data_IF_121785580592
#
_entry.id   IF_121785580592
#
_cell.length_a   1.000
_cell.length_b   1.000
_cell.length_c   1.000
_cell.angle_alpha   90.00
_cell.angle_beta   90.00
_cell.angle_gamma   90.00
#
_symmetry.space_group_name_H-M   'P 1'
#
loop_
_entity.id
_entity.type
_entity.pdbx_description
1 polymer ?
#
# COMPACT_ATOMS: atom_id res chain seq x y z
N UNK A 1 -19.35 16.68 4.00
CA UNK A 1 -20.14 15.59 3.25
C UNK A 1 -20.93 16.69 2.33
N UNK A 2 -20.41 16.05 0.77
CA UNK A 2 -21.43 16.40 -0.12
C UNK A 2 -22.79 16.85 -0.31
N UNK A 3 -23.38 17.51 -0.42
CA UNK A 3 -24.76 17.34 -0.94
C UNK A 3 -25.41 16.98 -2.27
N UNK A 4 -25.80 15.44 -1.94
CA UNK A 4 -26.43 15.05 -3.13
C UNK A 4 -27.41 15.13 -3.91
N UNK A 5 -27.78 15.22 -5.11
CA UNK A 5 -28.64 15.68 -5.66
C UNK A 5 -29.85 14.95 -6.10
N UNK A 6 -31.23 14.82 -5.89
CA UNK A 6 -32.22 14.32 -6.36
C UNK A 6 -32.12 13.40 -7.28
N UNK A 7 -31.99 14.12 -7.84
CA UNK A 7 -31.58 13.42 -9.34
C UNK A 7 -30.35 13.60 -10.23
N UNK A 8 -29.88 12.43 -10.48
CA UNK A 8 -28.65 12.62 -11.58
C UNK A 8 -29.00 11.98 -13.26
N UNK A 9 -28.63 12.99 -14.03
CA UNK A 9 -28.84 12.56 -15.44
C UNK A 9 -27.53 12.59 -16.15
N UNK A 10 -26.73 11.32 -16.82
CA UNK A 10 -25.80 11.28 -17.57
C UNK A 10 -26.06 10.62 -18.70
N UNK A 11 -25.79 11.30 -19.49
CA UNK A 11 -25.27 10.74 -20.83
C UNK A 11 -24.08 10.04 -21.38
N UNK A 12 -23.75 9.25 -21.69
CA UNK A 12 -22.36 8.07 -22.27
C UNK A 12 -22.34 8.08 -23.64
N UNK A 13 -21.26 8.28 -24.24
CA UNK A 13 -20.77 7.91 -25.30
C UNK A 13 -19.85 7.80 -25.72
N UNK A 14 -20.05 5.84 -26.49
CA UNK A 14 -18.65 5.38 -26.58
C UNK A 14 -17.48 5.87 -27.29
N UNK A 15 -16.45 5.32 -26.56
CA UNK A 15 -14.83 6.13 -26.96
C UNK A 15 -14.57 5.06 -28.05
N UNK A 16 -14.30 3.97 -27.26
CA UNK A 16 -13.09 3.03 -28.05
C UNK A 16 -14.27 1.75 -27.77
N UNK A 17 -13.68 0.87 -28.83
CA UNK A 17 -14.02 -0.52 -28.48
C UNK A 17 -12.87 -1.10 -27.81
N UNK A 18 -12.89 -2.03 -26.97
CA UNK A 18 -11.85 -2.79 -26.19
C UNK A 18 -11.74 -4.52 -26.54
N UNK A 19 -10.18 -4.84 -26.81
CA UNK A 19 -10.45 -6.51 -27.05
C UNK A 19 -11.03 -7.19 -26.19
N UNK A 20 -11.38 -6.96 -25.12
CA UNK A 20 -12.35 -7.87 -23.98
C UNK A 20 -12.67 -7.48 -22.74
N UNK A 21 -13.19 -8.01 -22.13
CA UNK A 21 -13.80 -7.42 -20.57
C UNK A 21 -12.56 -7.77 -19.57
N UNK A 22 -13.36 -8.37 -18.78
CA UNK A 22 -12.50 -8.91 -17.37
C UNK A 22 -12.38 -10.18 -17.65
N UNK A 23 -12.87 -10.84 -18.55
CA UNK A 23 -12.78 -12.18 -18.95
C UNK A 23 -12.73 -12.51 -20.38
N UNK A 24 -11.75 -13.47 -21.51
CA UNK A 24 -11.65 -13.49 -22.62
C UNK A 24 -13.36 -13.63 -23.00
N UNK A 25 -14.26 -14.74 -22.77
CA UNK A 25 -15.69 -14.38 -23.43
C UNK A 25 -16.61 -13.46 -23.45
N UNK A 26 -16.43 -12.16 -22.28
CA UNK A 26 -16.78 -10.80 -22.50
C UNK A 26 -16.35 -9.86 -23.52
N UNK A 27 -17.17 -9.15 -24.27
CA UNK A 27 -17.38 -7.98 -24.85
C UNK A 27 -16.95 -6.93 -24.14
N UNK A 28 -16.37 -6.02 -24.49
CA UNK A 28 -16.64 -4.85 -23.16
C UNK A 28 -15.65 -3.59 -24.64
N UNK A 29 -16.14 -2.14 -24.07
CA UNK A 29 -16.38 -0.64 -24.46
C UNK A 29 -15.96 0.28 -23.27
N UNK A 30 -15.27 1.06 -23.86
CA UNK A 30 -15.25 2.44 -23.16
C UNK A 30 -15.99 3.39 -23.34
N UNK A 31 -16.67 4.07 -22.45
CA UNK A 31 -17.49 5.07 -22.67
C UNK A 31 -17.04 5.99 -21.76
N UNK A 32 -17.22 7.74 -22.71
CA UNK A 32 -16.66 8.70 -21.67
C UNK A 32 -18.25 9.55 -21.35
N UNK A 33 -18.15 10.33 -20.60
CA UNK A 33 -19.44 11.00 -20.25
C UNK A 33 -19.53 12.18 -21.14
N UNK A 34 -20.79 12.84 -21.59
CA UNK A 34 -20.95 13.62 -22.38
C UNK A 34 -20.63 15.12 -21.65
N UNK A 35 -19.91 15.57 -21.56
CA UNK A 35 -19.55 16.86 -20.80
C UNK A 35 -19.89 18.20 -21.47
N UNK A 36 -21.22 18.83 -20.54
CA UNK A 36 -21.91 19.66 -20.50
C UNK A 36 -21.03 21.00 -20.71
N UNK A 37 -21.00 22.38 -21.27
CA UNK A 37 -19.56 23.45 -21.11
C UNK A 37 -19.20 23.67 -19.46
N UNK A 38 -20.21 23.52 -18.55
CA UNK A 38 -20.22 23.23 -16.80
C UNK A 38 -19.36 22.03 -16.23
N UNK A 39 -19.31 21.27 -17.43
CA UNK A 39 -19.20 19.76 -16.82
C UNK A 39 -17.17 20.48 -16.82
N UNK A 40 -16.74 19.64 -15.85
CA UNK A 40 -14.86 18.99 -15.53
C UNK A 40 -15.23 17.85 -15.44
N UNK A 41 -14.86 17.91 -17.17
CA UNK A 41 -14.13 16.63 -17.70
C UNK A 41 -13.55 15.78 -16.45
N UNK A 42 -13.47 14.50 -16.70
CA UNK A 42 -12.66 13.82 -15.53
C UNK A 42 -11.11 12.87 -16.61
N UNK A 43 -9.80 13.17 -16.68
CA UNK A 43 -9.17 12.28 -17.44
C UNK A 43 -8.73 11.07 -17.31
N UNK A 44 -9.58 10.04 -17.79
CA UNK A 44 -8.99 8.45 -17.66
C UNK A 44 -7.66 8.07 -18.20
N UNK A 45 -7.26 6.83 -18.10
CA UNK A 45 -5.94 6.42 -18.57
C UNK A 45 -6.06 6.64 -20.53
N UNK A 46 -7.04 6.39 -21.52
CA UNK A 46 -7.44 6.14 -22.13
C UNK A 46 -7.26 7.95 -23.17
N UNK A 47 -7.12 8.58 -22.23
CA UNK A 47 -6.98 9.78 -22.73
C UNK A 47 -5.46 10.85 -22.78
N UNK A 48 -4.73 9.89 -22.20
CA UNK A 48 -3.00 9.76 -22.07
C UNK A 48 -2.57 9.67 -23.07
N UNK A 49 -1.36 10.53 -23.35
CA UNK A 49 -0.50 10.35 -24.61
C UNK A 49 0.60 9.25 -24.23
N UNK A 50 0.04 8.02 -25.38
CA UNK A 50 0.92 7.13 -25.30
C UNK A 50 2.39 6.95 -25.98
N UNK A 51 3.19 6.88 -25.85
CA UNK A 51 4.37 6.95 -26.45
C UNK A 51 4.59 5.55 -27.45
N UNK A 52 4.05 4.23 -25.82
CA UNK A 52 3.96 3.21 -27.12
C UNK A 52 3.16 3.03 -28.54
N UNK A 53 3.37 1.63 -29.12
CA UNK A 53 2.65 1.50 -30.61
C UNK A 53 1.24 0.86 -30.43
N UNK A 54 0.54 1.00 -29.16
CA UNK A 54 -0.86 0.11 -28.80
C UNK A 54 -1.58 0.73 -29.56
N UNK A 55 -2.51 0.12 -30.26
CA UNK A 55 -3.80 1.16 -30.34
C UNK A 55 -4.85 0.75 -29.59
N UNK A 56 -5.94 1.95 -29.07
CA UNK A 56 -7.04 1.96 -28.30
C UNK A 56 -7.55 0.45 -28.01
N UNK A 57 -7.58 -0.26 -28.76
CA UNK A 57 -8.30 -1.51 -29.09
C UNK A 57 -7.61 -2.64 -28.85
N UNK A 58 -6.44 -2.31 -28.25
CA UNK A 58 -5.50 -3.42 -28.03
C UNK A 58 -5.77 -3.51 -26.34
N UNK A 59 -6.28 -2.70 -25.26
CA UNK A 59 -6.59 -2.56 -24.15
C UNK A 59 -7.40 -3.37 -23.80
N UNK A 60 -7.92 -4.35 -22.59
CA UNK A 60 -8.72 -4.80 -21.96
C UNK A 60 -9.58 -4.16 -20.67
N UNK A 61 -10.30 -4.46 -20.62
CA UNK A 61 -10.88 -3.93 -19.45
C UNK A 61 -9.86 -3.83 -18.17
N UNK A 62 -9.38 -4.43 -17.83
CA UNK A 62 -8.74 -4.72 -16.53
C UNK A 62 -7.32 -4.17 -16.74
N UNK A 63 -6.79 -3.58 -17.89
CA UNK A 63 -6.38 -2.73 -17.80
C UNK A 63 -6.49 -1.45 -17.69
N UNK A 64 -7.84 -1.12 -17.94
CA UNK A 64 -7.93 0.54 -17.84
C UNK A 64 -8.34 0.38 -16.06
N UNK A 65 -8.91 -0.35 -15.55
CA UNK A 65 -8.75 -0.40 -14.37
C UNK A 65 -7.87 -0.73 -13.75
N UNK A 66 -6.67 -1.40 -13.88
CA UNK A 66 -5.12 -0.94 -13.57
C UNK A 66 -4.77 -0.08 -13.71
N UNK A 67 -4.90 0.53 -14.67
CA UNK A 67 -3.93 2.24 -14.98
C UNK A 67 -4.73 3.44 -14.29
N UNK A 68 -5.93 3.15 -14.53
CA UNK A 68 -7.41 4.38 -13.82
C UNK A 68 -6.94 4.18 -12.18
N UNK A 69 -6.30 2.96 -11.58
CA UNK A 69 -6.15 3.30 -9.89
C UNK A 69 -4.63 3.70 -9.91
N UNK A 70 -4.06 3.50 -10.56
CA UNK A 70 -2.33 4.28 -10.66
C UNK A 70 -2.49 5.40 -11.36
N UNK A 71 -3.61 5.88 -11.74
CA UNK A 71 -3.57 7.20 -12.19
C UNK A 71 -4.03 8.10 -10.86
N UNK A 72 -5.23 7.38 -9.95
CA UNK A 72 -5.78 7.97 -9.15
C UNK A 72 -4.65 8.48 -7.94
N UNK A 73 -3.85 7.12 -7.58
CA UNK A 73 -2.74 6.46 -7.28
C UNK A 73 -1.95 7.94 -6.97
N UNK A 74 -1.19 7.97 -8.37
CA UNK A 74 -0.11 8.96 -8.31
C UNK A 74 -0.55 10.37 -8.35
N UNK A 75 -1.49 10.71 -8.33
CA UNK A 75 -2.27 12.19 -8.57
C UNK A 75 -2.41 12.44 -6.84
N UNK A 76 -3.05 12.14 -6.40
CA UNK A 76 -3.34 11.43 -4.63
C UNK A 76 -1.99 11.93 -3.57
N UNK A 77 -1.35 11.00 -4.42
CA UNK A 77 -0.01 10.60 -3.63
C UNK A 77 0.92 12.54 -4.07
N UNK A 78 0.88 12.69 -4.83
CA UNK A 78 1.62 13.63 -5.65
C UNK A 78 0.97 15.06 -4.46
N UNK A 79 -0.55 15.14 -4.76
CA UNK A 79 -0.95 16.10 -4.06
C UNK A 79 -0.53 16.20 -2.48
N UNK A 80 -0.86 14.69 -1.90
CA UNK A 80 -0.53 14.56 -0.05
C UNK A 80 0.82 14.85 0.00
N UNK A 81 1.74 14.55 -0.77
CA UNK A 81 3.31 14.23 -0.73
C UNK A 81 3.55 15.97 -1.02
N UNK A 82 3.26 16.77 -1.70
CA UNK A 82 3.71 18.36 -1.78
C UNK A 82 3.15 18.99 -0.27
N UNK A 83 2.04 18.62 0.08
CA UNK A 83 2.07 19.52 0.98
C UNK A 83 2.92 19.03 2.23
N UNK A 84 2.88 17.53 2.45
CA UNK A 84 3.73 16.92 4.10
C UNK A 84 5.63 17.10 3.81
N UNK A 85 5.40 17.17 2.80
CA UNK A 85 7.44 17.24 2.37
C UNK A 85 7.09 18.75 2.04
N UNK A 86 6.38 19.94 2.48
CA UNK A 86 6.86 21.19 1.99
C UNK A 86 7.94 21.64 2.75
N UNK A 87 8.72 22.51 1.87
CA UNK A 87 10.42 22.26 2.35
C UNK A 87 11.10 21.58 2.31
N UNK A 88 10.58 20.58 2.20
CA UNK A 88 11.96 19.30 2.01
C UNK A 88 11.97 18.64 0.84
N UNK A 89 12.99 17.88 -0.21
CA UNK A 89 12.82 16.78 -1.14
C UNK A 89 11.80 15.94 -0.99
N UNK A 90 10.55 16.03 -1.38
CA UNK A 90 9.47 14.93 -2.03
C UNK A 90 10.27 13.55 -2.36
N UNK A 91 9.89 12.55 -1.66
CA UNK A 91 10.91 10.63 -1.60
C UNK A 91 10.15 10.50 -3.51
N UNK A 92 10.95 9.91 -4.14
CA UNK A 92 10.84 9.41 -5.54
C UNK A 92 9.36 7.85 -5.09
N UNK A 93 8.70 7.87 -5.60
CA UNK A 93 8.07 6.62 -5.94
C UNK A 93 7.92 6.00 -6.96
N UNK A 94 8.05 4.65 -6.72
CA UNK A 94 7.66 3.75 -7.44
C UNK A 94 6.24 2.64 -7.05
N UNK A 95 5.78 2.46 -7.65
CA UNK A 95 4.48 1.48 -6.99
C UNK A 95 4.66 0.66 -8.61
N UNK A 96 4.05 -0.48 -7.84
CA UNK A 96 3.23 -1.75 -9.30
C UNK A 96 1.76 -2.28 -8.87
N UNK A 97 1.19 -2.30 -9.79
CA UNK A 97 -0.20 -2.55 -9.62
C UNK A 97 -0.72 -3.81 -10.87
N UNK A 98 -1.44 -4.62 -10.08
CA UNK A 98 -2.42 -5.66 -10.41
C UNK A 98 -3.60 -5.79 -9.89
N UNK A 99 -4.95 -6.07 -10.99
CA UNK A 99 -6.24 -6.31 -10.59
C UNK A 99 -7.07 -5.09 -9.63
N UNK A 100 -6.30 -3.88 -10.12
CA UNK A 100 -6.56 -2.66 -9.98
C UNK A 100 -6.13 -1.72 -8.62
N UNK A 101 -5.06 -2.31 -8.56
CA UNK A 101 -4.03 -1.98 -6.89
C UNK A 101 -2.85 -2.59 -6.74
N UNK A 102 -2.38 -1.41 -5.88
CA UNK A 102 -0.57 -1.95 -5.67
C UNK A 102 -0.54 -2.97 -5.20
N UNK A 103 0.64 -3.72 -5.63
CA UNK A 103 1.08 -4.76 -5.25
C UNK A 103 2.36 -4.71 -4.09
N UNK A 104 3.19 -3.79 -4.42
CA UNK A 104 4.34 -3.56 -4.22
C UNK A 104 4.20 -1.77 -4.41
N UNK A 105 5.37 -1.32 -3.29
CA UNK A 105 5.28 0.12 -3.43
C UNK A 105 7.15 0.26 -2.71
N UNK A 106 7.56 1.30 -3.28
CA UNK A 106 9.14 2.08 -2.83
C UNK A 106 8.93 3.66 -2.93
N UNK A 107 9.52 4.00 -2.02
CA UNK A 107 9.67 5.39 -1.81
C UNK A 107 11.19 5.13 -0.99
N UNK A 108 12.24 6.49 -2.37
CA UNK A 108 13.40 7.07 -2.05
C UNK A 108 13.95 8.08 -2.36
N UNK A 109 15.24 8.44 -2.04
CA UNK A 109 15.41 9.74 -2.38
C UNK A 109 15.99 9.91 -4.09
N UNK A 110 16.33 8.52 -4.37
CA UNK A 110 16.40 8.19 -6.24
C UNK A 110 15.25 7.41 -6.51
N UNK A 111 15.33 7.89 -7.42
CA UNK A 111 14.35 6.96 -8.70
C UNK A 111 14.71 4.89 -8.80
N UNK A 112 15.91 5.10 -8.74
CA UNK A 112 16.54 4.23 -8.97
C UNK A 112 16.23 2.64 -7.61
N UNK A 113 16.62 3.47 -6.31
CA UNK A 113 16.60 3.19 -4.90
C UNK A 113 15.13 2.64 -4.84
N UNK A 114 13.54 3.58 -5.08
CA UNK A 114 12.35 3.49 -4.63
C UNK A 114 12.38 2.35 -5.84
N UNK A 115 12.43 2.09 -6.84
CA UNK A 115 12.17 0.69 -7.94
C UNK A 115 13.21 -0.47 -6.86
N UNK A 116 14.31 -0.68 -6.32
CA UNK A 116 14.55 -1.90 -5.78
C UNK A 116 13.85 -1.89 -4.39
N UNK A 117 13.40 -0.84 -3.75
CA UNK A 117 12.85 -0.79 -2.77
C UNK A 117 11.41 -1.85 -2.86
N UNK A 118 10.74 -1.20 -3.82
CA UNK A 118 9.24 -1.56 -3.79
C UNK A 118 9.58 -3.42 -4.29
N UNK A 119 10.62 -4.07 -4.82
CA UNK A 119 10.71 -5.56 -4.27
C UNK A 119 10.97 -6.43 -3.42
N UNK A 120 11.35 -5.04 -1.71
CA UNK A 120 11.85 -5.79 -0.43
C UNK A 120 10.80 -6.80 -0.24
N UNK A 121 9.38 -6.32 -0.38
CA UNK A 121 8.43 -7.18 0.11
C UNK A 121 8.07 -8.31 -0.85
N UNK A 122 8.07 -8.35 -2.08
CA UNK A 122 7.70 -9.21 -2.80
C UNK A 122 8.29 -9.06 -4.58
N UNK A 123 9.31 -9.83 -4.69
CA UNK A 123 10.19 -9.93 -5.77
C UNK A 123 9.33 -10.98 -7.20
N UNK A 124 7.84 -11.33 -7.09
CA UNK A 124 7.81 -12.14 -8.22
C UNK A 124 6.08 -11.58 -8.59
N UNK A 125 5.54 -10.60 -7.55
CA UNK A 125 3.78 -10.23 -7.88
C UNK A 125 4.14 -9.13 -8.68
N UNK A 126 5.42 -8.29 -9.15
CA UNK A 126 5.32 -6.94 -10.02
C UNK A 126 5.24 -7.57 -11.68
N UNK A 127 5.82 -9.05 -12.01
CA UNK A 127 5.89 -8.99 -12.55
C UNK A 127 4.47 -9.03 -14.11
N UNK A 128 4.43 -8.84 -14.92
CA UNK A 128 3.43 -8.13 -15.97
C UNK A 128 2.31 -7.46 -14.99
N UNK A 129 2.58 -6.37 -14.25
CA UNK A 129 1.55 -5.38 -13.84
C UNK A 129 2.03 -4.54 -14.28
N UNK A 130 1.44 -3.11 -14.19
CA UNK A 130 1.09 -2.13 -14.58
C UNK A 130 2.35 -0.90 -13.66
N UNK A 131 3.37 -0.49 -13.83
CA UNK A 131 4.17 0.76 -13.23
C UNK A 131 4.24 1.81 -12.71
N UNK A 132 4.02 2.97 -11.89
CA UNK A 132 4.03 3.93 -11.24
C UNK A 132 4.98 4.58 -11.04
N UNK A 133 5.12 5.94 -11.43
CA UNK A 133 5.90 6.99 -11.02
C UNK A 133 5.58 8.24 -10.85
N UNK A 134 6.28 8.74 -9.81
CA UNK A 134 5.66 10.55 -9.72
C UNK A 134 6.92 11.60 -10.06
N UNK A 135 7.38 10.77 -10.83
CA UNK A 135 8.40 11.61 -11.46
C UNK A 135 9.11 11.39 -12.68
N UNK A 136 9.59 11.73 -14.11
CA UNK A 136 9.51 11.13 -15.26
C UNK A 136 10.65 10.03 -15.20
N UNK A 137 10.48 9.22 -15.73
CA UNK A 137 11.25 7.55 -16.00
C UNK A 137 12.85 8.26 -15.93
N UNK A 138 13.22 7.83 -15.14
CA UNK A 138 14.97 8.08 -15.56
C UNK A 138 15.67 6.99 -16.30
N UNK A 139 16.59 7.16 -16.85
CA UNK A 139 17.31 5.72 -17.65
C UNK A 139 17.74 5.35 -16.44
N UNK A 140 18.51 5.65 -15.64
CA UNK A 140 19.01 4.27 -14.78
C UNK A 140 17.98 3.17 -13.72
N UNK A 141 16.77 3.70 -13.94
CA UNK A 141 15.50 3.23 -13.47
C UNK A 141 14.91 2.42 -14.81
N UNK A 142 14.90 2.73 -15.79
CA UNK A 142 14.92 2.08 -17.25
C UNK A 142 15.66 1.03 -17.51
N UNK A 143 16.61 1.20 -17.51
CA UNK A 143 17.90 -0.08 -17.19
C UNK A 143 17.84 -1.16 -16.43
N UNK A 144 16.93 -0.84 -15.25
CA UNK A 144 16.55 -1.90 -14.10
C UNK A 144 15.27 -2.29 -14.47
N UNK A 145 14.47 -1.68 -15.20
CA UNK A 145 13.34 -1.94 -15.97
C UNK A 145 12.99 -3.30 -16.93
N UNK A 146 14.44 -2.79 -18.22
CA UNK A 146 14.22 -3.47 -19.54
C UNK A 146 14.28 -4.74 -18.94
N UNK A 147 14.88 -5.63 -18.05
CA UNK A 147 14.76 -7.11 -17.77
C UNK A 147 13.42 -7.22 -16.77
N UNK A 148 12.41 -6.59 -17.06
CA UNK A 148 11.10 -6.98 -16.23
C UNK A 148 10.01 -6.95 -17.51
N UNK A 149 9.00 -8.11 -17.18
CA UNK A 149 8.37 -8.34 -17.91
C UNK A 149 6.95 -7.02 -17.37
N UNK A 150 6.47 -6.07 -18.02
CA UNK A 150 5.12 -5.34 -17.58
C UNK A 150 4.07 -5.11 -18.59
N UNK A 151 2.76 -4.55 -18.50
CA UNK A 151 1.89 -4.30 -19.44
C UNK A 151 2.32 -3.02 -19.72
N UNK A 152 2.31 -1.96 -18.81
CA UNK A 152 2.71 -0.38 -18.73
C UNK A 152 3.30 0.14 -17.80
N UNK A 153 3.60 1.65 -18.29
CA UNK A 153 4.01 2.94 -17.00
C UNK A 153 3.53 3.55 -17.78
N UNK A 154 2.82 4.74 -16.54
CA UNK A 154 2.45 5.42 -16.41
C UNK A 154 3.66 6.21 -15.65
N UNK A 155 3.70 7.61 -16.38
CA UNK A 155 4.76 8.36 -15.37
C UNK A 155 4.37 9.73 -16.15
N UNK A 156 5.06 11.12 -15.27
CA UNK A 156 4.50 12.49 -15.49
C UNK A 156 5.84 12.82 -16.47
N UNK A 157 6.35 12.21 -17.43
CA UNK A 157 6.95 11.88 -18.41
C UNK A 157 8.41 10.67 -18.51
N UNK A 158 8.92 11.11 -19.64
CA UNK A 158 10.39 9.91 -19.94
C UNK A 158 11.53 10.97 -20.27
N UNK A 159 12.56 10.72 -19.78
CA UNK A 159 13.70 11.04 -20.34
C UNK A 159 14.37 11.06 -21.37
N UNK A 160 15.09 11.71 -22.29
CA UNK A 160 15.47 11.00 -23.23
C UNK A 160 16.52 9.46 -23.99
N UNK A 161 15.63 9.16 -24.60
CA UNK A 161 16.65 7.36 -24.88
C UNK A 161 15.52 6.97 -24.37
N UNK A 162 14.71 6.77 -23.11
CA UNK A 162 13.90 6.36 -22.31
C UNK A 162 12.75 5.26 -23.08
N UNK A 163 11.85 6.10 -23.49
CA UNK A 163 10.93 5.45 -24.39
C UNK A 163 11.38 4.19 -25.51
N UNK A 164 12.59 5.02 -26.07
CA UNK A 164 13.65 4.14 -27.12
C UNK A 164 14.05 2.67 -26.58
N UNK A 165 14.80 3.04 -25.29
CA UNK A 165 15.30 1.20 -24.44
C UNK A 165 14.13 0.56 -24.21
N UNK A 166 13.00 1.27 -23.67
CA UNK A 166 11.87 0.02 -23.41
C UNK A 166 10.97 -0.32 -24.17
N UNK A 167 10.96 0.17 -25.20
CA UNK A 167 10.14 0.01 -26.34
C UNK A 167 10.91 -0.96 -27.24
N UNK A 168 12.14 -0.75 -27.40
CA UNK A 168 13.12 -1.59 -28.72
C UNK A 168 14.02 -2.68 -27.87
N UNK A 169 13.30 -2.99 -26.33
CA UNK A 169 13.59 -4.17 -26.13
C UNK A 169 13.02 -5.39 -26.27
N UNK A 170 12.87 -6.52 -27.52
CA UNK A 170 12.43 -7.35 -27.33
C UNK A 170 12.11 -8.23 -26.79
N UNK A 171 10.88 -8.33 -25.60
CA UNK A 171 9.91 -9.11 -24.08
C UNK A 171 9.57 -10.33 -24.94
N UNK A 172 9.20 -10.85 -26.41
CA UNK A 172 8.65 -11.48 -26.66
C UNK A 172 9.61 -13.24 -26.45
N UNK A 173 10.99 -12.79 -26.00
CA UNK A 173 11.79 -13.63 -25.94
C UNK A 173 11.75 -14.57 -24.31
N UNK A 174 11.25 -13.08 -23.74
CA UNK A 174 10.99 -13.99 -22.27
C UNK A 174 9.54 -14.80 -21.85
N UNK A 175 10.33 -16.25 -21.81
CA UNK A 175 9.32 -17.62 -21.78
C UNK A 175 8.09 -17.21 -20.17
N UNK A 176 7.71 -16.32 -19.99
CA UNK A 176 6.80 -15.85 -18.86
C UNK A 176 6.00 -14.70 -20.29
N UNK A 177 6.53 -14.45 -21.39
CA UNK A 177 5.49 -13.37 -21.95
C UNK A 177 4.88 -14.13 -22.97
N UNK A 178 3.97 -14.96 -22.14
CA UNK A 178 2.72 -16.14 -23.07
C UNK A 178 1.92 -15.07 -23.67
N UNK A 179 1.56 -14.04 -23.12
CA UNK A 179 0.33 -12.91 -23.81
C UNK A 179 0.57 -12.17 -25.22
N UNK A 180 2.33 -12.03 -25.67
CA UNK A 180 2.83 -11.31 -26.67
C UNK A 180 2.41 -9.67 -26.17
N UNK A 181 1.86 -9.18 -24.97
CA UNK A 181 1.70 -7.78 -24.69
C UNK A 181 2.48 -6.83 -23.52
N UNK A 182 3.54 -7.68 -23.46
CA UNK A 182 4.38 -6.83 -22.46
C UNK A 182 4.95 -5.66 -23.29
N UNK A 183 5.33 -4.45 -22.55
CA UNK A 183 5.77 -3.29 -22.76
C UNK A 183 5.14 -2.29 -23.57
N UNK A 184 3.87 -2.40 -23.99
CA UNK A 184 3.77 -1.32 -24.99
C UNK A 184 2.67 0.16 -24.23
N UNK A 185 2.67 -0.15 -23.22
CA UNK A 185 1.91 1.52 -22.97
C UNK A 185 2.98 1.96 -22.03
N UNK A 186 3.16 3.07 -22.60
CA UNK A 186 4.45 4.41 -21.75
C UNK A 186 3.05 5.33 -21.85
N UNK A 187 2.54 5.80 -20.98
CA UNK A 187 1.25 6.72 -20.66
C UNK A 187 1.80 8.31 -19.37
N UNK A 188 1.58 9.08 -20.26
CA UNK A 188 2.37 10.36 -20.10
C UNK A 188 1.07 11.16 -19.42
N UNK A 189 1.47 11.26 -17.89
CA UNK A 189 0.52 11.91 -16.56
C UNK A 189 1.09 13.23 -16.24
N UNK A 190 1.73 14.10 -17.30
CA UNK A 190 2.35 15.08 -17.38
C UNK A 190 1.26 16.36 -16.56
N UNK A 191 1.24 17.32 -15.55
CA UNK A 191 0.40 18.07 -15.66
C UNK A 191 -0.58 17.45 -15.26
N UNK A 192 -1.09 16.49 -14.67
CA UNK A 192 -2.53 15.91 -14.19
C UNK A 192 -2.21 16.44 -12.36
N UNK A 193 -3.25 16.46 -11.91
CA UNK A 193 -3.78 16.61 -10.78
C UNK A 193 -4.97 15.50 -10.11
N UNK A 194 -5.52 15.54 -8.98
CA UNK A 194 -6.42 14.87 -8.15
C UNK A 194 -7.51 15.35 -8.89
N UNK A 195 -7.75 16.48 -9.23
CA UNK A 195 -8.83 17.16 -9.57
C UNK A 195 -9.01 17.08 -11.15
N UNK A 196 -8.22 16.63 -11.97
CA UNK A 196 -8.28 16.32 -13.72
C UNK A 196 -9.12 15.14 -13.59
N UNK A 197 -8.75 14.20 -12.41
CA UNK A 197 -9.03 12.57 -12.31
C UNK A 197 -10.41 12.28 -11.87
N UNK A 198 -10.49 13.28 -10.92
CA UNK A 198 -12.29 13.36 -9.99
C UNK A 198 -13.27 13.86 -10.80
N UNK A 199 -12.60 14.80 -11.28
CA UNK A 199 -14.03 15.62 -12.17
C UNK A 199 -14.95 16.77 -11.72
N UNK A 200 -16.04 16.72 -11.55
CA UNK A 200 -17.30 17.25 -10.98
C UNK A 200 -18.39 16.66 -10.96
N UNK A 201 -18.38 15.31 -10.90
CA UNK A 201 -19.65 13.96 -10.90
C UNK A 201 -20.09 14.90 -9.67
N UNK A 202 -19.73 15.49 -8.33
CA UNK A 202 -20.32 15.74 -7.25
C UNK A 202 -19.93 13.80 -6.24
N UNK A 203 -19.21 13.19 -6.60
CA UNK A 203 -18.66 11.92 -6.02
C UNK A 203 -17.86 11.17 -6.83
N UNK A 204 -17.61 10.00 -6.02
CA UNK A 204 -17.28 8.66 -6.49
C UNK A 204 -18.27 7.90 -7.06
N UNK A 205 -19.10 7.49 -8.68
CA UNK A 205 -20.11 6.74 -8.74
C UNK A 205 -19.56 5.03 -8.66
N UNK A 206 -20.40 4.37 -8.11
CA UNK A 206 -20.01 2.78 -8.54
C UNK A 206 -21.36 2.32 -8.94
N UNK A 207 -21.36 1.35 -9.68
CA UNK A 207 -22.79 0.56 -10.24
C UNK A 207 -23.04 -0.38 -9.00
N UNK A 208 -24.35 -0.52 -8.03
CA UNK A 208 -24.61 -1.91 -7.40
C UNK A 208 -25.82 -2.43 -8.60
N UNK A 209 -25.25 -3.90 -8.60
CA UNK A 209 -26.16 -4.71 -10.28
C UNK A 209 -26.06 -3.70 -11.16
N UNK A 210 -27.26 -3.84 -12.42
CA UNK A 210 -27.45 -3.01 -13.43
C UNK A 210 -28.44 -1.63 -13.57
N UNK A 211 -28.98 -1.39 -12.50
CA UNK A 211 -29.77 -0.69 -12.72
C UNK A 211 -29.81 0.57 -11.15
N UNK A 212 -28.75 0.69 -10.47
CA UNK A 212 -28.80 1.32 -9.13
C UNK A 212 -27.22 1.55 -9.20
N UNK A 213 -27.04 3.25 -8.46
CA UNK A 213 -25.82 3.52 -8.57
C UNK A 213 -25.42 4.38 -7.13
N UNK A 214 -24.46 4.15 -6.41
CA UNK A 214 -23.75 4.38 -5.09
C UNK A 214 -23.22 5.58 -5.68
N UNK A 215 -23.46 6.72 -5.10
CA UNK A 215 -22.29 7.89 -5.17
C UNK A 215 -21.36 8.07 -3.93
N UNK A 216 -20.62 8.63 -3.62
CA UNK A 216 -20.58 8.84 -2.10
C UNK A 216 -19.00 9.86 -2.42
N UNK A 217 -18.75 10.50 -1.11
CA UNK A 217 -17.57 11.33 -1.19
C UNK A 217 -16.05 10.36 -1.63
N UNK A 218 -15.29 10.98 -1.94
CA UNK A 218 -13.98 10.68 -2.39
C UNK A 218 -12.85 10.69 -1.57
N UNK A 219 -11.95 9.37 -0.95
CA UNK A 219 -11.42 9.10 0.38
C UNK A 219 -9.84 9.95 -0.12
N UNK A 220 -10.30 10.91 0.24
CA UNK A 220 -9.23 11.79 -0.01
C UNK A 220 -8.89 12.81 0.84
N UNK A 221 -9.55 12.41 2.30
CA UNK A 221 -8.85 13.07 3.25
C UNK A 221 -7.45 13.22 3.85
N UNK A 222 -6.65 14.40 4.20
CA UNK A 222 -5.58 14.16 3.93
C UNK A 222 -5.01 13.44 5.98
N UNK A 223 -4.27 13.04 5.45
CA UNK A 223 -3.73 12.44 7.15
C UNK A 223 -2.18 13.02 7.17
N UNK A 224 -1.75 13.32 8.67
CA UNK A 224 -0.48 13.93 8.64
C UNK A 224 -0.02 13.37 10.50
N UNK A 225 0.63 12.31 10.48
CA UNK A 225 1.03 11.98 11.48
C UNK A 225 1.29 12.79 12.82
N UNK A 226 1.62 14.32 12.52
CA UNK A 226 1.74 15.15 13.55
C UNK A 226 1.00 15.75 14.30
N UNK A 227 0.06 15.46 13.34
CA UNK A 227 -1.10 16.15 14.01
C UNK A 227 -2.62 15.35 13.86
N UNK A 228 -2.62 14.24 13.46
CA UNK A 228 -3.39 13.27 13.12
C UNK A 228 -3.35 11.64 13.81
N UNK A 229 -2.74 11.66 14.76
CA UNK A 229 -1.79 10.70 15.17
C UNK A 229 -1.47 11.00 16.98
N UNK A 230 -2.03 9.40 17.77
CA UNK A 230 -1.43 9.65 19.12
C UNK A 230 -0.65 8.64 18.97
N UNK A 231 -0.09 8.42 19.99
CA UNK A 231 0.81 7.22 20.55
C UNK A 231 -0.02 7.00 21.65
N UNK A 232 -0.52 6.02 21.47
CA UNK A 232 -2.03 5.15 22.71
C UNK A 232 -1.60 4.39 23.57
N UNK A 233 -0.07 3.71 23.36
CA UNK A 233 0.58 2.95 24.03
C UNK A 233 2.11 2.62 23.82
N UNK A 234 2.68 1.78 24.81
CA UNK A 234 3.94 1.98 24.61
C UNK A 234 5.33 2.21 25.53
N UNK A 235 5.27 1.93 26.90
CA UNK A 235 5.69 2.59 27.82
C UNK A 235 6.28 3.69 28.23
N UNK A 236 5.17 4.79 27.08
CA UNK A 236 6.03 6.25 27.07
C UNK A 236 4.97 7.04 27.40
N UNK A 237 3.62 6.63 28.05
CA UNK A 237 2.58 7.30 28.04
C UNK A 237 1.83 7.99 26.91
N UNK A 238 0.98 8.32 27.00
CA UNK A 238 -0.01 9.72 25.49
C UNK A 238 0.81 11.05 25.97
N UNK A 239 2.20 10.35 24.40
CA UNK A 239 2.97 11.33 24.08
C UNK A 239 3.03 11.79 22.74
N UNK A 240 2.95 12.95 22.55
CA UNK A 240 3.12 13.92 21.26
C UNK A 240 3.80 13.07 20.19
N UNK A 241 3.16 13.02 19.01
CA UNK A 241 3.79 12.38 18.15
C UNK A 241 5.34 13.12 18.04
N UNK A 242 5.68 14.05 18.19
CA UNK A 242 7.01 14.67 18.31
C UNK A 242 7.84 14.57 18.82
N UNK A 243 7.47 12.87 19.88
CA UNK A 243 8.78 12.29 20.09
C UNK A 243 9.65 11.37 19.41
N UNK A 244 8.39 11.05 18.16
CA UNK A 244 9.14 10.12 17.20
C UNK A 244 9.82 10.97 16.24
N UNK A 245 11.19 10.34 15.76
CA UNK A 245 12.09 11.15 15.44
C UNK A 245 11.59 11.22 13.80
N UNK A 246 11.98 12.18 12.71
CA UNK A 246 11.36 12.77 11.75
C UNK A 246 11.50 11.45 10.56
N UNK A 247 12.52 11.13 10.69
CA UNK A 247 12.69 9.60 9.55
C UNK A 247 10.87 8.38 9.72
N UNK A 248 10.94 8.13 11.35
CA UNK A 248 9.80 7.45 11.92
C UNK A 248 8.59 8.29 11.13
N UNK A 249 8.36 9.65 11.51
CA UNK A 249 7.28 10.51 11.28
C UNK A 249 6.24 10.32 9.39
N UNK A 250 8.00 10.43 8.67
CA UNK A 250 7.92 10.59 7.34
C UNK A 250 7.51 8.76 6.63
N UNK A 251 8.03 8.26 7.49
CA UNK A 251 7.49 6.82 7.23
C UNK A 251 5.95 6.20 7.72
N UNK A 252 5.54 6.84 8.93
CA UNK A 252 4.43 6.83 8.69
C UNK A 252 3.33 7.38 8.14
N UNK A 253 3.63 8.43 7.52
CA UNK A 253 3.08 8.91 6.47
C UNK A 253 2.77 8.50 5.32
N UNK A 254 4.13 8.47 4.88
CA UNK A 254 3.71 6.74 3.56
C UNK A 254 3.31 5.84 3.57
N UNK A 255 3.13 5.15 4.85
CA UNK A 255 2.47 4.24 5.15
C UNK A 255 0.90 4.43 4.97
N UNK A 256 0.31 5.34 5.58
CA UNK A 256 -0.71 5.92 5.73
C UNK A 256 -1.32 6.12 4.05
N UNK A 257 -0.40 6.91 3.40
CA UNK A 257 -0.94 7.03 2.42
C UNK A 257 -1.13 6.03 1.73
N UNK A 258 0.10 4.98 1.40
CA UNK A 258 -0.41 3.94 0.36
C UNK A 258 -1.81 3.01 1.03
N UNK A 259 -2.11 3.35 2.31
CA UNK A 259 -2.93 2.56 3.29
C UNK A 259 -4.09 2.35 2.19
N UNK A 260 -4.61 3.47 1.89
CA UNK A 260 -5.43 4.06 1.29
C UNK A 260 -5.69 3.67 -0.18
N UNK A 261 -4.86 2.99 -0.48
CA UNK A 261 -4.73 2.32 -2.16
C UNK A 261 -4.71 0.72 -2.54
N UNK A 262 -4.68 -0.01 -0.76
CA UNK A 262 -4.57 -1.33 -0.87
C UNK A 262 -6.45 -1.94 -0.16
N UNK A 263 -6.21 -3.35 -0.08
CA UNK A 263 -7.73 -3.79 -0.20
C UNK A 263 -8.18 -3.65 0.83
N UNK A 264 -9.08 -3.72 1.82
CA UNK A 264 -9.68 -3.78 2.83
C UNK A 264 -9.88 -5.73 3.03
N UNK A 265 -10.03 -6.13 3.96
CA UNK A 265 -9.16 -5.41 4.81
C UNK A 265 -7.87 -5.71 4.95
N UNK A 266 -7.06 -4.68 5.00
CA UNK A 266 -6.00 -4.43 5.04
C UNK A 266 -4.51 -4.58 6.19
N UNK A 267 -4.02 -5.33 6.48
CA UNK A 267 -2.50 -5.89 7.24
C UNK A 267 -1.41 -5.78 6.56
N UNK A 268 -0.61 -4.72 6.58
CA UNK A 268 0.61 -4.85 5.90
C UNK A 268 1.82 -4.72 7.13
N UNK A 269 3.23 -4.50 6.41
CA UNK A 269 4.28 -4.28 6.80
C UNK A 269 5.04 -3.15 5.86
N UNK A 270 5.58 -1.99 6.81
CA UNK A 270 6.27 -0.90 5.87
C UNK A 270 7.81 -1.06 6.77
N UNK A 271 8.81 -0.65 5.97
CA UNK A 271 9.91 -0.16 6.45
C UNK A 271 10.75 0.57 5.13
N UNK A 272 11.83 1.35 6.27
CA UNK A 272 12.48 2.79 5.61
C UNK A 272 11.83 3.13 3.72
N UNK A 273 10.20 3.45 3.92
CA UNK A 273 10.12 3.43 2.41
C UNK A 273 8.99 2.36 1.25
N UNK A 274 10.01 1.03 1.83
CA UNK A 274 9.07 0.31 1.55
C UNK A 274 7.68 -0.55 1.96
N UNK A 275 6.86 -1.06 1.03
CA UNK A 275 6.22 -2.09 1.60
C UNK A 275 6.68 -3.82 1.74
N UNK A 276 7.35 -4.12 2.73
CA UNK A 276 7.60 -5.37 2.88
C UNK A 276 6.89 -6.94 3.28
N UNK A 277 5.75 -6.63 3.50
CA UNK A 277 4.56 -7.56 3.54
C UNK A 277 2.91 -7.29 3.26
N UNK A 278 2.64 -7.65 2.61
CA UNK A 278 1.23 -7.41 2.09
C UNK A 278 0.06 -8.69 2.47
N UNK A 279 -0.91 -8.00 3.13
CA UNK A 279 -1.55 -9.03 4.03
C UNK A 279 -3.49 -8.16 3.53
N UNK A 280 -4.43 -8.34 2.31
CA UNK A 280 -5.37 -7.52 1.56
C UNK A 280 -5.97 -8.72 1.27
N UNK A 281 -7.48 -7.94 1.11
CA UNK A 281 -8.62 -8.82 0.73
C UNK A 281 -9.22 -10.12 1.64
N UNK A 282 -8.49 -9.75 3.16
CA UNK A 282 -8.62 -11.37 3.26
C UNK A 282 -10.10 -11.13 4.21
N UNK A 283 -11.21 -12.19 4.37
CA UNK A 283 -12.31 -12.06 5.54
C UNK A 283 -11.85 -11.78 6.88
N UNK A 284 -10.57 -12.55 7.42
CA UNK A 284 -10.17 -11.67 8.34
C UNK A 284 -8.94 -11.36 8.65
N UNK A 285 -8.94 -10.36 9.51
CA UNK A 285 -7.79 -9.41 9.79
C UNK A 285 -6.17 -10.20 10.73
N UNK A 286 -6.96 -11.81 10.99
CA UNK A 286 -5.97 -12.61 11.77
C UNK A 286 -5.20 -13.29 10.25
N UNK A 287 -6.22 -13.70 9.42
CA UNK A 287 -5.29 -13.98 8.18
C UNK A 287 -4.93 -12.95 6.96
N UNK A 288 -4.92 -11.61 7.00
CA UNK A 288 -4.29 -11.21 6.43
C UNK A 288 -3.11 -10.35 6.91
N UNK A 289 -3.07 -10.94 8.24
CA UNK A 289 -1.89 -10.68 9.32
C UNK A 289 -0.76 -11.58 8.56
N UNK A 290 -1.35 -12.64 9.06
CA UNK A 290 -0.55 -14.18 8.54
C UNK A 290 0.30 -14.34 7.06
N UNK A 291 -0.90 -13.85 5.56
CA UNK A 291 -0.47 -13.75 4.81
C UNK A 291 0.60 -12.21 4.32
N UNK A 292 0.18 -11.22 5.18
CA UNK A 292 1.72 -10.22 5.34
C UNK A 292 3.08 -10.89 5.48
N UNK A 293 2.64 -11.67 6.76
CA UNK A 293 3.92 -12.06 7.45
C UNK A 293 4.77 -13.08 6.87
N UNK A 294 3.66 -14.22 6.11
CA UNK A 294 4.57 -15.07 4.66
C UNK A 294 5.31 -14.37 3.90
N UNK A 295 4.76 -13.63 3.54
CA UNK A 295 5.29 -12.71 1.95
C UNK A 295 6.24 -12.14 2.70
N UNK A 296 6.41 -11.18 3.52
CA UNK A 296 7.57 -10.61 4.20
C UNK A 296 9.04 -11.95 4.82
N UNK A 297 8.10 -12.69 5.00
CA UNK A 297 9.61 -14.02 5.62
C UNK A 297 10.01 -14.79 4.44
N UNK A 298 9.50 -14.83 3.17
CA UNK A 298 9.62 -15.20 1.86
C UNK A 298 10.72 -14.14 0.88
N UNK A 299 10.77 -13.12 1.34
CA UNK A 299 11.01 -11.40 0.56
C UNK A 299 12.32 -11.44 0.77
N UNK A 300 13.09 -10.33 -0.12
CA UNK A 300 14.68 -10.23 0.20
C UNK A 300 14.64 -9.52 1.68
N UNK A 301 13.76 -8.78 2.11
CA UNK A 301 13.44 -8.38 3.36
C UNK A 301 13.51 -9.45 4.28
N UNK A 302 12.70 -10.28 3.98
CA UNK A 302 13.20 -11.63 4.85
C UNK A 302 14.70 -12.17 4.76
N UNK A 303 15.07 -12.25 3.36
CA UNK A 303 16.03 -13.03 3.43
C UNK A 303 17.36 -11.97 3.82
N UNK A 304 17.62 -10.76 3.94
CA UNK A 304 18.71 -9.80 4.97
C UNK A 304 18.02 -10.14 6.47
N UNK A 305 16.77 -10.43 6.90
CA UNK A 305 16.50 -10.71 8.37
C UNK A 305 17.27 -11.42 8.78
N UNK A 306 17.37 -12.56 8.00
CA UNK A 306 17.79 -14.03 8.42
C UNK A 306 19.22 -13.98 8.69
N UNK A 307 19.74 -13.39 7.74
CA UNK A 307 20.90 -13.30 7.16
C UNK A 307 21.93 -14.40 6.92
N UNK A 308 20.98 -15.48 5.87
CA UNK A 308 21.76 -16.85 5.47
C UNK A 308 21.91 -16.66 4.09
N UNK A 309 23.46 -17.47 3.09
CA UNK A 309 22.98 -17.09 2.05
C UNK A 309 22.25 -17.99 1.09
N UNK A 310 21.22 -19.16 1.97
CA UNK A 310 20.30 -19.56 1.49
C UNK A 310 19.03 -18.76 1.18
N UNK A 311 18.48 -18.32 2.35
CA UNK A 311 17.72 -16.97 2.22
C UNK A 311 17.53 -16.30 0.68
N UNK A 312 18.93 -15.55 0.74
CA UNK A 312 19.50 -15.12 -0.29
C UNK A 312 19.19 -15.68 -1.73
N UNK A 313 19.81 -16.93 -1.87
CA UNK A 313 19.64 -17.74 -2.98
C UNK A 313 18.19 -18.06 -3.28
N UNK A 314 17.47 -18.29 -2.68
CA UNK A 314 16.03 -18.38 -2.71
C UNK A 314 15.25 -17.36 -3.59
N UNK A 315 15.44 -16.20 -3.36
CA UNK A 315 14.80 -15.33 -3.75
C UNK A 315 15.66 -13.98 -4.57
N UNK A 316 16.61 -14.11 -5.03
CA UNK A 316 17.23 -14.39 -6.17
C UNK A 316 17.48 -15.02 -7.49
N UNK A 317 16.63 -16.36 -7.30
CA UNK A 317 16.89 -17.40 -8.46
C UNK A 317 16.24 -16.97 -9.34
N UNK A 318 16.83 -16.91 -10.20
CA UNK A 318 15.71 -16.61 -11.78
C UNK A 318 14.99 -15.04 -11.84
N UNK A 319 16.05 -14.19 -11.24
CA UNK A 319 15.47 -13.06 -10.96
C UNK A 319 16.52 -11.96 -11.73
N UNK A 320 16.82 -10.95 -11.85
CA UNK A 320 17.26 -9.71 -12.55
C UNK A 320 17.74 -8.90 -11.26
N UNK A 321 17.66 -9.61 -10.17
CA UNK A 321 18.60 -8.87 -9.54
C UNK A 321 19.60 -9.34 -8.46
N UNK A 322 20.16 -8.63 -7.87
CA UNK A 322 21.57 -8.86 -6.98
C UNK A 322 21.30 -8.70 -5.57
N UNK A 323 21.62 -9.26 -4.73
CA UNK A 323 22.52 -9.24 -3.50
C UNK A 323 22.15 -7.65 -2.84
N UNK A 324 23.91 -7.44 -3.76
CA UNK A 324 23.86 -6.00 -3.02
C UNK A 324 22.94 -4.82 -3.59
N UNK A 325 22.11 -4.85 -4.33
CA UNK A 325 21.09 -4.04 -4.90
C UNK A 325 20.64 -4.04 -3.67
N UNK A 326 19.73 -4.99 -3.06
CA UNK A 326 18.92 -4.50 -2.00
C UNK A 326 19.81 -4.25 -1.18
N UNK A 327 20.76 -4.87 -0.70
CA UNK A 327 21.91 -4.68 1.02
C UNK A 327 21.95 -3.11 0.90
N UNK A 328 22.02 -2.72 -0.65
CA UNK A 328 22.52 -0.96 -0.47
C UNK A 328 21.30 -0.53 -0.02
N UNK A 329 19.52 -0.63 -0.25
CA UNK A 329 18.45 0.47 0.18
C UNK A 329 17.98 -0.54 1.95
N UNK A 330 18.71 -1.39 2.15
CA UNK A 330 18.05 -1.83 3.11
C UNK A 330 19.01 -1.15 4.61
N UNK A 331 18.25 -0.04 5.10
CA UNK A 331 19.31 0.71 6.38
C UNK A 331 18.87 0.05 8.02
N UNK A 332 20.16 -0.18 8.50
CA UNK A 332 20.01 -0.56 9.73
C UNK A 332 19.52 0.53 10.36
N UNK A 333 18.66 0.61 11.49
CA UNK A 333 17.86 1.11 12.65
C UNK A 333 16.89 1.94 12.27
N UNK A 334 16.31 1.78 11.08
CA UNK A 334 14.87 1.84 10.66
C UNK A 334 13.91 1.10 11.21
N UNK A 335 12.87 1.62 11.65
CA UNK A 335 11.60 1.16 12.10
C UNK A 335 10.87 0.40 11.23
N UNK A 336 10.45 -1.05 11.46
CA UNK A 336 9.17 -1.90 10.94
C UNK A 336 8.22 -1.86 11.41
N UNK A 337 7.00 -1.06 10.85
CA UNK A 337 5.62 -0.93 11.08
C UNK A 337 4.81 -1.62 10.43
N UNK A 338 3.69 -2.15 11.47
CA UNK A 338 2.43 -3.16 11.18
C UNK A 338 1.82 -1.46 11.26
N UNK A 339 0.86 -2.16 10.03
CA UNK A 339 -0.54 -1.28 10.01
C UNK A 339 -1.60 -1.71 9.49
N UNK A 340 -2.98 -1.50 9.88
CA UNK A 340 -3.95 -1.68 9.62
C UNK A 340 -4.73 -0.56 9.06
N UNK A 341 -6.03 -0.45 8.20
CA UNK A 341 -6.47 0.15 8.04
C UNK A 341 -8.51 -0.03 8.60
N UNK A 342 -8.54 -0.77 9.78
CA UNK A 342 -9.35 -1.53 10.46
C UNK A 342 -8.95 -1.42 12.11
N UNK A 343 -9.71 -0.85 13.09
CA UNK A 343 -9.50 -1.23 14.30
C UNK A 343 -9.07 -2.99 14.62
N UNK A 344 -8.37 -3.09 15.52
CA UNK A 344 -8.53 -4.76 16.02
C UNK A 344 -9.88 -5.47 16.74
N UNK A 345 -10.53 -5.96 16.66
CA UNK A 345 -11.30 -6.50 17.34
C UNK A 345 -11.16 -7.39 18.62
N UNK A 346 -9.78 -7.61 18.11
CA UNK A 346 -9.58 -8.77 19.43
C UNK A 346 -7.94 -8.29 19.71
N UNK A 347 -7.23 -8.43 20.88
CA UNK A 347 -5.88 -8.39 21.28
C UNK A 347 -5.25 -9.32 20.58
N UNK A 348 -6.27 -10.63 21.06
CA UNK A 348 -5.64 -12.05 19.73
C UNK A 348 -6.16 -11.89 18.95
N UNK A 349 -5.26 -11.95 17.81
CA UNK A 349 -5.26 -13.17 16.48
C UNK A 349 -4.99 -13.91 16.63
N UNK A 350 -5.91 -15.23 16.96
CA UNK A 350 -5.52 -16.66 17.29
C UNK A 350 -4.81 -17.20 16.91
N UNK A 351 -3.69 -17.77 17.33
CA UNK A 351 -2.88 -18.65 17.72
C UNK A 351 -2.99 -20.36 17.25
N UNK A 352 -2.75 -21.39 16.72
CA UNK A 352 -2.58 -22.61 16.65
C UNK A 352 -1.22 -22.69 17.07
N UNK A 353 -1.41 -22.96 18.41
CA UNK A 353 -0.56 -23.97 19.28
C UNK A 353 0.22 -25.26 18.93
N UNK A 354 0.72 -24.95 17.20
CA UNK A 354 1.55 -26.49 17.21
C UNK A 354 2.50 -26.78 18.45
N UNK A 355 1.71 -27.72 19.23
CA UNK A 355 3.11 -27.85 20.49
C UNK A 355 3.86 -28.53 20.17
N UNK A 356 5.48 -27.49 20.72
CA UNK A 356 6.77 -27.74 21.22
C UNK A 356 7.36 -27.44 22.86
N UNK A 357 7.25 -27.42 24.03
CA UNK A 357 7.41 -27.25 24.75
C UNK A 357 9.08 -27.19 24.19
N UNK A 358 9.98 -25.65 24.59
CA UNK A 358 11.45 -25.45 24.42
C UNK A 358 11.82 -24.62 25.58
N UNK A 359 11.50 -24.68 26.75
CA UNK A 359 12.37 -24.42 27.99
C UNK A 359 14.06 -24.73 27.84
N UNK A 360 14.09 -23.86 27.11
CA UNK A 360 16.21 -23.67 26.99
C UNK A 360 16.36 -22.41 26.69
N UNK A 361 16.25 -21.25 27.20
CA UNK A 361 16.70 -19.92 26.77
C UNK A 361 17.50 -19.32 27.67
N UNK A 362 18.93 -18.72 28.15
CA UNK A 362 19.69 -18.44 29.46
C UNK A 362 19.55 -16.96 29.48
N UNK A 363 19.84 -16.73 30.34
CA UNK A 363 19.02 -15.55 31.21
C UNK A 363 19.68 -14.00 30.48
N UNK A 364 19.31 -12.78 29.96
CA UNK A 364 20.03 -11.85 29.76
C UNK A 364 19.31 -11.88 28.31
N UNK A 365 18.08 -12.63 27.80
CA UNK A 365 17.84 -12.49 26.26
C UNK A 365 15.59 -12.13 26.65
N UNK A 366 15.19 -11.42 26.27
CA UNK A 366 13.97 -11.10 26.28
C UNK A 366 12.86 -13.09 25.93
N UNK A 367 12.69 -13.39 27.30
CA UNK A 367 11.79 -14.35 27.40
C UNK A 367 10.21 -14.24 27.66
N UNK A 368 9.58 -14.37 26.11
CA UNK A 368 8.30 -14.79 26.20
C UNK A 368 7.50 -15.53 26.90
N UNK A 369 7.37 -15.39 28.33
CA UNK A 369 6.89 -16.36 28.61
C UNK A 369 5.08 -16.06 27.85
N UNK A 370 4.78 -17.03 27.06
CA UNK A 370 3.68 -17.49 26.82
C UNK A 370 2.92 -18.62 27.83
N UNK A 371 2.51 -18.03 29.11
CA UNK A 371 1.67 -19.39 29.61
C UNK A 371 1.05 -20.28 28.50
N UNK A 372 0.65 -21.51 29.03
CA UNK A 372 0.00 -22.00 28.24
C UNK A 372 -1.49 -21.56 28.49
N UNK A 373 -2.32 -20.89 26.68
CA UNK A 373 -3.12 -20.58 27.00
C UNK A 373 -2.66 -18.82 26.69
N UNK A 374 -1.97 -18.29 27.08
CA UNK A 374 -1.56 -16.62 26.93
C UNK A 374 -1.88 -16.61 25.49
N UNK A 375 -2.54 -15.60 25.46
CA UNK A 375 -2.15 -14.89 23.56
C UNK A 375 -1.67 -14.01 23.48
N UNK A 376 -0.61 -14.29 22.04
CA UNK A 376 0.46 -13.12 21.78
C UNK A 376 -0.58 -12.49 21.07
N UNK A 377 -0.09 -11.13 20.51
CA UNK A 377 -0.66 -10.43 19.71
C UNK A 377 -0.75 -10.87 17.97
N UNK A 378 -1.69 -10.43 17.31
CA UNK A 378 -1.30 -11.26 15.91
C UNK A 378 -0.13 -10.97 15.16
N UNK A 379 0.06 -9.07 15.58
CA UNK A 379 1.50 -8.79 15.06
C UNK A 379 2.95 -9.36 15.18
N UNK A 380 3.12 -10.45 16.66
CA UNK A 380 3.83 -11.31 17.09
C UNK A 380 3.76 -12.70 16.84
N UNK A 381 2.58 -12.86 16.12
CA UNK A 381 2.34 -14.29 16.16
C UNK A 381 3.15 -15.08 15.33
N UNK A 382 3.96 -16.18 15.69
CA UNK A 382 5.02 -17.00 15.08
C UNK A 382 6.60 -16.24 15.04
N UNK A 383 7.02 -15.55 15.40
CA UNK A 383 8.66 -15.29 15.55
C UNK A 383 9.19 -16.24 15.45
N UNK A 384 9.75 -16.94 14.76
CA UNK A 384 10.76 -17.84 15.26
C UNK A 384 11.81 -17.16 15.88
N UNK A 385 11.94 -17.33 17.11
CA UNK A 385 13.04 -16.34 18.30
C UNK A 385 14.61 -17.35 18.16
N UNK A 386 14.94 -17.78 16.93
CA UNK A 386 15.88 -18.54 16.47
C UNK A 386 16.93 -17.56 17.35
N UNK A 387 17.65 -17.87 18.30
CA UNK A 387 18.67 -16.71 18.63
C UNK A 387 20.40 -16.10 17.81
N UNK A 388 19.93 -17.35 16.61
CA UNK A 388 20.78 -16.82 15.69
C UNK A 388 20.75 -16.22 14.41
N UNK A 389 19.30 -15.69 14.89
CA UNK A 389 19.40 -15.13 13.64
C UNK A 389 19.62 -13.51 13.83
N UNK A 390 19.99 -12.27 13.01
CA UNK A 390 21.17 -11.52 13.30
C UNK A 390 20.01 -10.11 13.66
N UNK A 391 18.90 -10.33 13.18
CA UNK A 391 17.54 -9.70 12.80
C UNK A 391 16.23 -9.74 13.34
N UNK A 392 15.37 -9.13 13.77
CA UNK A 392 14.02 -10.02 14.42
C UNK A 392 12.81 -9.79 13.58
N UNK A 393 12.20 -9.90 12.78
CA UNK A 393 10.36 -9.86 12.17
C UNK A 393 9.76 -9.01 13.45
N UNK A 394 10.22 -8.53 13.75
CA UNK A 394 8.79 -7.71 15.26
C UNK A 394 8.70 -6.21 14.65
N UNK A 395 7.50 -5.56 14.64
CA UNK A 395 7.27 -4.37 14.67
C UNK A 395 7.65 -3.93 15.42
N UNK A 396 8.40 -2.72 15.69
CA UNK A 396 8.72 -1.42 16.58
C UNK A 396 7.61 -0.76 16.59
N UNK A 397 6.22 -0.46 15.90
CA UNK A 397 5.50 0.17 15.78
C UNK A 397 3.99 -0.56 14.99
N UNK A 398 2.81 -0.17 16.03
CA UNK A 398 1.87 -0.80 15.19
C UNK A 398 0.99 0.69 15.32
N UNK A 399 0.30 0.48 14.06
CA UNK A 399 -0.44 1.76 13.78
C UNK A 399 -2.26 1.10 13.20
N UNK A 400 -3.28 1.80 13.93
CA UNK A 400 -4.27 0.94 13.71
C UNK A 400 -5.43 2.38 13.71
N UNK A 401 -6.52 2.27 13.13
CA UNK A 401 -7.64 3.22 13.55
C UNK A 401 -7.84 3.63 15.16
N UNK A 402 -8.23 2.64 16.07
CA UNK A 402 -8.61 2.72 17.20
C UNK A 402 -10.14 3.08 16.87
N UNK A 403 -11.09 2.26 18.36
CA UNK A 403 -12.88 2.52 18.10
C UNK A 403 -13.11 1.18 18.26
N UNK A 404 -12.04 -0.11 18.82
CA UNK A 404 -12.88 -1.23 19.45
C UNK A 404 -13.38 -1.09 20.94
N UNK A 405 -14.21 -1.79 21.44
CA UNK A 405 -14.61 -1.95 22.55
C UNK A 405 -13.34 -2.66 24.12
N UNK A 406 -12.55 -3.12 22.56
CA UNK A 406 -11.18 -3.96 23.20
C UNK A 406 -10.10 -3.57 23.39
N UNK A 407 -10.17 -2.38 22.78
CA UNK A 407 -8.96 -1.60 22.60
C UNK A 407 -8.06 -1.21 23.87
N UNK A 408 -8.53 -1.02 25.13
CA UNK A 408 -8.00 -1.06 26.33
C UNK A 408 -7.12 -2.62 26.53
N UNK A 409 -7.41 -3.89 26.16
CA UNK A 409 -6.74 -5.24 25.56
C UNK A 409 -5.33 -4.84 25.03
N UNK A 410 -5.56 -4.08 23.58
CA UNK A 410 -4.28 -4.15 22.89
C UNK A 410 -3.50 -2.69 23.37
N UNK A 411 -4.11 -2.38 24.01
CA UNK A 411 -2.80 -0.80 24.82
C UNK A 411 -2.11 -1.80 25.80
N UNK A 412 -3.13 -2.13 26.71
CA UNK A 412 -2.15 -3.44 27.48
C UNK A 412 -1.32 -4.15 27.11
N UNK A 413 -1.44 -4.45 26.55
CA UNK A 413 -0.54 -5.40 25.35
C UNK A 413 0.72 -5.08 25.02
N UNK A 414 -0.05 -4.10 24.21
CA UNK A 414 1.34 -3.23 23.14
C UNK A 414 2.47 -2.43 24.25
N UNK A 415 1.81 -2.06 25.87
CA UNK A 415 2.59 -1.76 27.14
C UNK A 415 4.16 -2.59 27.30
N UNK A 416 2.93 -3.73 27.42
CA UNK A 416 3.92 -5.19 27.86
C UNK A 416 4.44 -5.41 27.30
N UNK A 417 4.62 -4.97 25.91
CA UNK A 417 5.55 -5.72 24.93
C UNK A 417 7.16 -4.57 24.90
N UNK A 418 6.16 -3.35 25.07
CA UNK A 418 6.96 -1.65 24.65
C UNK A 418 6.97 -1.44 23.24
N UNK A 419 5.81 -1.48 22.67
CA UNK A 419 5.44 -1.42 21.07
C UNK A 419 4.77 0.21 20.97
N UNK A 420 5.15 0.73 20.49
CA UNK A 420 4.25 2.07 20.17
C UNK A 420 3.32 1.18 19.58
N UNK A 421 1.76 1.88 20.30
CA UNK A 421 0.83 1.80 19.50
C UNK A 421 0.02 3.02 18.75
N UNK A 422 0.10 3.54 17.82
CA UNK A 422 -0.12 4.57 17.65
C UNK A 422 -2.06 4.34 16.59
N UNK A 423 -2.47 5.21 17.33
CA UNK A 423 -3.87 5.65 16.72
C UNK A 423 -4.27 6.66 15.78
N UNK A 424 -4.78 6.26 14.67
CA UNK A 424 -4.96 7.39 13.26
C UNK A 424 -5.59 8.81 13.81
N UNK A 425 -6.28 8.65 14.71
CA UNK A 425 -7.22 9.79 15.56
C UNK A 425 -6.28 10.88 15.76
N UNK A 426 -6.96 12.38 15.48
CA UNK A 426 -6.65 13.81 16.33
C UNK A 426 -6.95 13.32 17.23
N UNK A 427 -6.08 14.53 17.95
CA UNK A 427 -6.41 14.61 19.40
C UNK A 427 -7.31 14.74 20.01
N UNK A 428 -8.34 15.45 19.50
CA UNK A 428 -10.01 16.01 19.75
C UNK A 428 -10.62 14.60 19.84
N UNK A 429 -10.19 13.97 18.66
CA UNK A 429 -11.19 12.41 18.27
C UNK A 429 -10.72 11.87 19.82
N UNK A 430 -9.55 11.49 19.52
CA UNK A 430 -8.66 10.80 20.81
C UNK A 430 -9.52 11.06 22.29
N UNK A 431 -9.53 12.43 22.38
CA UNK A 431 -10.12 12.76 23.52
C UNK A 431 -11.26 12.69 23.91
N UNK A 432 -12.26 12.74 22.45
CA UNK A 432 -13.81 11.87 22.89
C UNK A 432 -13.62 10.39 23.11
N UNK A 433 -13.08 9.81 22.44
CA UNK A 433 -12.75 8.89 22.55
C UNK A 433 -12.79 7.90 23.86
N UNK A 434 -11.83 8.55 24.13
CA UNK A 434 -11.23 8.54 25.87
C UNK A 434 -12.50 8.86 27.00
N UNK A 435 -13.43 9.59 26.57
CA UNK A 435 -14.00 10.12 27.22
C UNK A 435 -15.36 9.47 27.82
N UNK A 436 -15.45 8.15 26.63
CA UNK A 436 -16.69 7.27 26.15
C UNK A 436 -16.21 6.01 26.89
N UNK A 437 -14.77 5.82 26.96
CA UNK A 437 -13.86 4.43 27.14
C UNK A 437 -13.84 4.80 28.70
N UNK A 438 -13.18 5.41 29.25
CA UNK A 438 -13.45 5.84 30.74
C UNK A 438 -14.25 5.73 31.90
N UNK A 439 -15.24 6.11 31.34
CA UNK A 439 -16.90 5.99 31.85
C UNK A 439 -17.51 4.33 32.03
N UNK A 440 -16.25 3.33 31.84
CA UNK A 440 -17.12 2.43 32.72
C UNK A 440 -17.76 1.15 32.19
N UNK A 441 -18.37 1.61 30.97
CA UNK A 441 -19.22 1.31 29.59
C UNK A 441 -19.28 2.27 28.46
N UNK A 442 -18.83 1.39 27.48
CA UNK A 442 -18.97 1.78 26.16
C UNK A 442 -20.30 1.41 26.34
N UNK A 443 -21.29 2.41 26.07
CA UNK A 443 -22.82 2.75 25.39
C UNK A 443 -22.54 1.14 24.53
N UNK A 444 -23.77 0.02 25.28
CA UNK A 444 -23.51 -1.13 24.43
C UNK A 444 -24.79 -0.81 23.31
N UNK A 445 -24.03 -1.00 22.26
CA UNK A 445 -24.66 -0.68 21.17
C UNK A 445 -24.15 0.46 20.02
N UNK A 446 -23.60 1.26 20.66
CA UNK A 446 -22.94 2.26 19.44
C UNK A 446 -21.42 2.33 19.47
N UNK A 447 -20.99 1.67 18.33
CA UNK A 447 -19.74 2.01 17.58
C UNK A 447 -19.42 3.52 17.60
N UNK A 448 -18.16 3.28 17.80
CA UNK A 448 -17.36 5.04 17.50
C UNK A 448 -17.60 5.30 15.92
N UNK A 449 -18.87 5.31 15.37
CA UNK A 449 -18.52 5.46 13.55
C UNK A 449 -18.26 7.38 13.46
N UNK A 450 -17.00 7.53 14.15
CA UNK A 450 -16.29 8.98 13.60
C UNK A 450 -14.73 7.77 13.25
N UNK A 451 -15.38 7.95 12.00
CA UNK A 451 -14.47 7.29 10.88
C UNK A 451 -13.14 8.09 11.36
N UNK A 452 -11.70 7.66 11.95
CA UNK A 452 -10.73 8.18 11.57
C UNK A 452 -10.51 9.18 10.27
N UNK A 453 -9.28 9.77 9.90
CA UNK A 453 -8.51 10.92 8.79
C UNK A 453 -8.63 9.77 7.93
N UNK A 454 -8.28 8.53 8.04
CA UNK A 454 -7.38 7.07 7.27
C UNK A 454 -8.52 6.52 6.63
N UNK A 455 -9.88 6.52 7.42
CA UNK A 455 -11.02 5.36 6.68
C UNK A 455 -12.51 5.49 6.81
#
# INVERSE_FOLDING_TARGET
MADFPDEIRVTWRKSHKLRGGENGHQGAADYERVATPEDKRSIGMMDLPNLGSAPPESYSATNLEDGQSLLHLVTHAEQEMRTYFAGRRTPQLVANAKHGRPVVTGFAETQADAFIKMFLGDADSPFGGWFVFNSPVEYATAELLKSMMFVGIIAPGYHDDVAGLLLGTDKTKDPRNRSGHAGRYLLNSTGLTLDHITGNFGGQPRFIGSDKLLVQDWDHTPWNPRTDAVIAAGNSGIENMVTLGQGTLDNLFLSGLMARHYNSNLVFFWYDGALVGLGDGCGSRVKAAKKAREGMETSPFGAWTYGTDDAWKRVLEGRPFTREQFERVLRSGRKLIAFSDAFYPHPDGYIETTGRDRTDFPEGKVTLHTKKGAETPFWLSRVNYNAEYPRQLIPQIVVQPGGSDKDYQTLALADQFGIPLVFTMNPEQFARYKSVTEGGKLPTGRRFFGHPPLF
#
